data_IF_926688847433
#
_entry.id   IF_926688847433
#
_cell.length_a   1.000
_cell.length_b   1.000
_cell.length_c   1.000
_cell.angle_alpha   90.00
_cell.angle_beta   90.00
_cell.angle_gamma   90.00
#
_symmetry.space_group_name_H-M   'P 1'
#
loop_
_entity.id
_entity.type
_entity.pdbx_description
1 polymer ?
#
# COMPACT_ATOMS: atom_id res chain seq x y z
N UNK A 1 -5.75 4.87 -46.32
CA UNK A 1 -7.82 4.88 -46.86
C UNK A 1 -7.93 3.85 -48.07
N UNK A 2 -9.17 3.02 -47.84
CA UNK A 2 -9.06 1.80 -48.58
C UNK A 2 -10.41 2.62 -49.23
N UNK A 3 -9.93 2.26 -50.85
CA UNK A 3 -11.10 2.13 -51.74
C UNK A 3 -13.04 1.62 -51.33
N UNK A 4 -12.84 1.34 -50.51
CA UNK A 4 -14.49 1.02 -49.91
C UNK A 4 -14.81 1.73 -48.46
N UNK A 5 -13.90 3.01 -48.36
CA UNK A 5 -14.49 3.87 -46.98
C UNK A 5 -14.08 3.58 -45.67
N UNK A 6 -13.18 2.32 -45.44
CA UNK A 6 -12.43 1.79 -44.94
C UNK A 6 -11.12 2.59 -44.21
N UNK A 7 -10.79 2.28 -42.68
CA UNK A 7 -9.58 2.60 -42.30
C UNK A 7 -8.65 1.85 -41.87
N UNK A 8 -7.59 1.85 -42.07
CA UNK A 8 -6.85 0.71 -41.78
C UNK A 8 -5.94 1.43 -40.74
N UNK A 9 -6.08 1.13 -39.20
CA UNK A 9 -5.33 1.17 -38.08
C UNK A 9 -4.25 -0.12 -38.06
N UNK A 10 -2.68 1.00 -37.76
CA UNK A 10 -1.76 0.23 -37.80
C UNK A 10 -1.25 0.93 -36.16
N UNK A 11 -1.34 -0.49 -35.27
CA UNK A 11 -0.86 0.22 -34.06
C UNK A 11 0.72 -0.83 -33.77
N UNK A 12 2.00 0.19 -33.41
CA UNK A 12 3.09 0.24 -33.11
C UNK A 12 3.18 -0.32 -32.09
N UNK A 13 3.15 -1.39 -31.41
CA UNK A 13 3.46 -1.89 -30.10
C UNK A 13 5.12 -2.15 -29.79
N UNK A 14 5.73 -1.20 -28.69
CA UNK A 14 7.27 -1.23 -28.25
C UNK A 14 7.25 -1.83 -26.38
N UNK A 15 7.87 -2.76 -26.64
CA UNK A 15 7.73 -3.14 -25.35
C UNK A 15 8.73 -2.69 -24.42
N UNK A 16 8.51 -1.86 -23.24
CA UNK A 16 9.86 -1.22 -22.47
C UNK A 16 9.61 -2.27 -20.94
N UNK A 17 10.63 -2.16 -20.24
CA UNK A 17 10.83 -2.62 -19.00
C UNK A 17 10.19 -1.83 -18.03
N UNK A 18 9.59 -2.89 -17.87
CA UNK A 18 8.45 -2.70 -16.17
C UNK A 18 9.33 -2.59 -15.12
N UNK A 19 10.31 -3.82 -15.06
CA UNK A 19 10.90 -3.55 -13.81
C UNK A 19 11.85 -2.32 -13.37
N UNK A 20 11.69 -2.12 -11.81
CA UNK A 20 12.16 -0.74 -10.95
C UNK A 20 13.09 -1.11 -9.80
N UNK A 21 14.62 -1.22 -10.29
CA UNK A 21 15.32 -0.87 -8.45
C UNK A 21 15.47 -0.09 -8.61
N UNK A 22 15.83 0.46 -7.25
CA UNK A 22 16.71 2.03 -6.74
C UNK A 22 17.09 1.32 -5.44
N UNK A 23 17.94 2.54 -4.81
CA UNK A 23 18.58 2.26 -3.55
C UNK A 23 19.62 3.45 -3.26
N UNK A 24 19.55 4.08 -2.26
CA UNK A 24 20.20 4.95 -1.45
C UNK A 24 20.45 4.81 -0.35
N UNK A 25 21.57 5.84 0.48
CA UNK A 25 21.76 6.00 1.11
C UNK A 25 22.32 7.30 1.77
N UNK A 26 21.85 7.63 3.14
CA UNK A 26 22.64 9.23 3.81
C UNK A 26 23.25 8.73 5.23
N UNK A 27 23.63 10.10 5.66
CA UNK A 27 24.13 10.33 6.84
C UNK A 27 23.31 11.52 7.41
N UNK A 28 22.96 11.65 8.37
CA UNK A 28 21.78 12.51 8.98
C UNK A 28 22.20 12.46 9.99
N UNK A 29 22.85 13.79 11.02
CA UNK A 29 23.66 14.11 12.23
C UNK A 29 22.54 13.63 13.54
N UNK A 30 21.52 13.48 13.54
CA UNK A 30 20.55 12.73 14.74
C UNK A 30 20.59 11.33 14.51
N UNK A 31 20.34 11.03 13.46
CA UNK A 31 20.12 8.96 12.98
C UNK A 31 21.03 8.45 12.51
N UNK A 32 22.44 8.98 12.55
CA UNK A 32 23.36 8.10 11.62
C UNK A 32 23.05 7.50 10.32
N UNK A 33 23.51 6.70 9.71
CA UNK A 33 23.40 5.97 8.63
C UNK A 33 22.03 5.36 8.34
N UNK A 34 21.29 6.10 7.85
CA UNK A 34 19.99 5.36 7.14
C UNK A 34 20.76 4.69 5.52
N UNK A 35 19.83 3.66 4.79
CA UNK A 35 19.80 3.26 3.42
C UNK A 35 18.26 2.69 3.24
N UNK A 36 18.10 2.64 1.82
CA UNK A 36 17.20 2.16 1.92
C UNK A 36 17.35 1.00 0.25
N UNK A 37 16.48 -0.02 0.08
CA UNK A 37 16.54 -0.81 -1.06
C UNK A 37 15.10 -0.82 -1.22
N UNK A 38 14.91 -1.11 -2.93
CA UNK A 38 13.42 -0.93 -3.58
C UNK A 38 13.74 -1.33 -5.08
N UNK A 39 12.51 -2.43 -4.87
CA UNK A 39 12.39 -3.39 -6.62
C UNK A 39 11.11 -3.53 -6.26
N UNK A 40 10.44 -3.00 -7.88
CA UNK A 40 9.32 -2.92 -8.55
C UNK A 40 9.11 -3.35 -9.49
N UNK A 41 7.80 -4.23 -10.09
CA UNK A 41 8.08 -4.53 -11.13
C UNK A 41 6.39 -4.84 -11.32
N UNK A 42 6.02 -3.73 -12.55
CA UNK A 42 4.56 -3.70 -12.88
C UNK A 42 3.73 -4.56 -13.64
N UNK A 43 4.23 -5.61 -14.54
CA UNK A 43 4.00 -6.25 -15.48
C UNK A 43 4.33 -7.41 -15.12
N UNK A 44 4.60 -8.34 -14.03
CA UNK A 44 5.29 -9.49 -13.86
C UNK A 44 4.94 -10.94 -14.73
N UNK A 45 5.33 -11.17 -15.61
CA UNK A 45 5.53 -11.87 -16.70
C UNK A 45 4.77 -11.48 -17.89
N UNK A 46 4.47 -10.81 -18.25
CA UNK A 46 3.70 -10.11 -18.90
C UNK A 46 2.09 -10.44 -18.36
N UNK A 47 2.01 -10.61 -17.11
CA UNK A 47 0.81 -10.82 -16.83
C UNK A 47 -0.27 -9.47 -16.46
N UNK A 48 0.78 -8.56 -16.10
CA UNK A 48 0.03 -6.78 -15.83
C UNK A 48 -0.18 -7.06 -13.91
N UNK A 49 0.47 -8.47 -13.43
CA UNK A 49 0.49 -8.57 -12.13
C UNK A 49 1.74 -7.72 -11.46
N UNK A 50 1.73 -7.46 -10.33
CA UNK A 50 2.58 -6.35 -9.95
C UNK A 50 3.42 -6.65 -8.37
N UNK A 51 4.51 -6.46 -8.47
CA UNK A 51 5.06 -7.05 -7.16
C UNK A 51 5.79 -5.67 -6.77
N UNK A 52 5.99 -5.78 -5.42
CA UNK A 52 6.92 -4.76 -5.04
C UNK A 52 7.76 -5.22 -3.90
N UNK A 53 8.78 -5.06 -3.08
CA UNK A 53 9.96 -5.22 -2.07
C UNK A 53 9.92 -3.63 -1.84
N UNK A 54 10.44 -3.20 -0.83
CA UNK A 54 10.62 -1.97 -0.07
C UNK A 54 11.61 -2.38 1.14
N UNK A 55 13.22 -2.44 1.38
CA UNK A 55 13.67 -2.13 2.80
C UNK A 55 14.00 -0.91 3.12
N UNK A 56 14.24 -0.29 4.08
CA UNK A 56 14.37 1.13 4.83
C UNK A 56 15.29 0.22 6.43
N UNK A 57 16.47 1.06 6.00
CA UNK A 57 17.17 0.80 7.46
C UNK A 57 17.77 2.06 7.97
N UNK A 58 17.83 1.93 9.01
CA UNK A 58 18.65 2.63 9.78
C UNK A 58 18.45 2.66 11.19
N UNK A 59 19.86 3.37 11.83
CA UNK A 59 19.95 2.54 13.46
C UNK A 59 18.64 2.20 14.34
N UNK A 60 17.75 3.63 13.84
CA UNK A 60 16.43 3.79 14.92
C UNK A 60 15.41 3.45 13.75
N UNK A 61 15.30 2.45 12.47
CA UNK A 61 14.61 2.00 11.82
C UNK A 61 14.67 1.28 10.94
N UNK A 62 13.96 -0.08 11.49
CA UNK A 62 14.42 -1.44 9.82
C UNK A 62 13.00 -1.99 9.45
N UNK A 63 12.11 -1.32 8.49
CA UNK A 63 11.04 -1.28 7.76
C UNK A 63 10.98 -2.19 6.40
N UNK A 64 10.49 -3.25 6.63
CA UNK A 64 10.47 -4.28 5.22
C UNK A 64 8.78 -3.90 4.70
N UNK A 65 8.62 -3.56 3.53
CA UNK A 65 7.64 -3.79 3.06
C UNK A 65 7.60 -5.01 1.32
N UNK A 66 6.14 -5.72 1.72
CA UNK A 66 6.46 -6.54 0.45
C UNK A 66 5.15 -6.86 -0.10
N UNK A 67 5.00 -5.97 -1.08
CA UNK A 67 3.20 -6.04 -1.73
C UNK A 67 3.25 -6.97 -3.39
N UNK A 68 2.05 -7.63 -3.31
CA UNK A 68 1.93 -8.36 -4.70
C UNK A 68 0.30 -7.61 -4.85
N UNK A 69 -0.02 -7.43 -5.78
CA UNK A 69 -1.27 -7.33 -6.88
C UNK A 69 -1.83 -7.73 -7.45
N UNK A 70 -2.83 -8.75 -8.02
CA UNK A 70 -3.50 -9.35 -9.33
C UNK A 70 -4.76 -8.33 -9.60
N UNK A 71 -4.38 -7.42 -10.50
CA UNK A 71 -5.24 -6.76 -11.33
C UNK A 71 -6.63 -7.42 -11.87
N UNK A 72 -6.79 -9.09 -11.59
CA UNK A 72 -7.20 -10.08 -12.75
C UNK A 72 -7.73 -11.03 -11.96
N UNK A 73 -8.53 -11.08 -10.74
CA UNK A 73 -8.77 -12.35 -9.98
C UNK A 73 -9.73 -12.96 -10.35
N UNK A 74 -9.06 -14.52 -10.84
CA UNK A 74 -10.24 -14.95 -11.67
C UNK A 74 -11.29 -15.17 -12.65
N UNK A 75 -9.91 -14.27 -13.54
CA UNK A 75 -10.72 -13.38 -15.06
C UNK A 75 -11.70 -12.71 -14.92
N UNK A 76 -11.66 -11.92 -13.72
CA UNK A 76 -12.91 -11.19 -12.83
C UNK A 76 -12.24 -10.25 -12.90
N UNK A 77 -13.03 -8.65 -13.18
CA UNK A 77 -12.10 -7.60 -13.20
C UNK A 77 -11.82 -6.67 -11.68
N UNK A 78 -11.59 -7.76 -10.96
CA UNK A 78 -11.50 -7.84 -9.34
C UNK A 78 -10.13 -7.60 -8.80
N UNK A 79 -9.44 -6.74 -8.34
CA UNK A 79 -7.97 -6.50 -8.01
C UNK A 79 -7.96 -7.12 -6.68
N UNK A 80 -6.65 -8.06 -6.25
CA UNK A 80 -6.59 -8.29 -5.38
C UNK A 80 -5.35 -7.87 -4.81
N UNK A 81 -5.16 -7.01 -3.83
CA UNK A 81 -2.84 -6.91 -3.29
C UNK A 81 -3.17 -7.54 -2.09
N UNK A 82 -2.03 -8.30 -1.62
CA UNK A 82 -1.48 -8.67 -0.69
C UNK A 82 -0.44 -7.84 0.24
N UNK A 83 -0.14 -7.56 0.88
CA UNK A 83 0.72 -6.67 1.45
C UNK A 83 1.00 -7.43 2.66
N UNK A 84 2.32 -7.50 3.10
CA UNK A 84 3.32 -7.81 4.18
C UNK A 84 4.51 -7.15 4.61
N UNK A 85 4.12 -6.65 6.24
CA UNK A 85 5.40 -5.88 6.25
C UNK A 85 5.98 -5.94 7.62
N UNK A 86 7.05 -5.77 8.42
CA UNK A 86 7.74 -5.84 9.14
C UNK A 86 8.44 -4.45 10.05
N UNK A 87 7.78 -3.65 10.65
CA UNK A 87 8.25 -2.29 11.14
C UNK A 87 8.90 -2.16 12.43
N UNK A 88 10.18 -2.11 12.57
CA UNK A 88 10.47 -1.81 13.54
C UNK A 88 11.22 -0.62 13.90
N UNK A 89 10.80 0.12 14.92
CA UNK A 89 11.39 1.51 15.07
C UNK A 89 11.11 1.78 16.48
N UNK A 90 12.02 3.13 16.73
CA UNK A 90 11.69 4.34 17.96
C UNK A 90 10.84 5.22 16.94
N UNK A 91 9.90 5.45 18.11
CA UNK A 91 9.03 6.68 17.34
C UNK A 91 9.49 7.97 17.74
N UNK A 92 9.76 8.56 16.47
CA UNK A 92 10.91 10.31 16.11
C UNK A 92 10.23 11.05 16.84
N UNK A 93 8.67 10.90 17.47
CA UNK A 93 8.11 11.88 18.63
C UNK A 93 9.09 11.53 20.25
N UNK A 94 9.06 10.66 20.38
CA UNK A 94 9.40 9.95 22.13
C UNK A 94 10.38 8.96 22.03
N UNK A 95 11.43 8.93 21.97
CA UNK A 95 12.79 7.99 21.62
C UNK A 95 12.42 7.10 23.48
N UNK A 96 11.48 7.21 23.55
CA UNK A 96 11.53 6.02 25.04
C UNK A 96 10.52 4.55 24.94
N UNK A 97 10.22 4.30 23.72
CA UNK A 97 10.18 2.81 23.50
C UNK A 97 10.53 2.43 21.97
N UNK A 98 11.21 1.02 22.18
CA UNK A 98 11.24 0.46 20.54
C UNK A 98 9.65 -0.10 20.23
N UNK A 99 8.90 0.38 19.05
CA UNK A 99 7.68 -0.63 18.71
C UNK A 99 8.48 -1.39 17.79
N UNK A 100 7.63 -2.66 17.47
CA UNK A 100 8.10 -3.73 16.40
C UNK A 100 6.03 -3.90 15.82
N UNK A 101 6.13 -3.85 14.72
CA UNK A 101 4.92 -4.13 14.06
C UNK A 101 5.05 -5.67 12.54
N UNK A 102 4.68 -6.56 12.94
CA UNK A 102 4.69 -7.63 11.63
C UNK A 102 3.19 -7.90 11.42
N UNK A 103 2.92 -8.01 10.20
CA UNK A 103 1.83 -8.20 9.76
C UNK A 103 1.48 -8.42 8.57
N UNK A 104 0.40 -9.09 7.97
CA UNK A 104 -0.25 -8.65 6.74
C UNK A 104 -1.57 -7.90 6.72
N UNK A 105 -1.85 -7.60 5.12
CA UNK A 105 -3.03 -6.77 4.76
C UNK A 105 -3.47 -7.29 3.25
N UNK A 106 -4.92 -7.96 3.51
CA UNK A 106 -5.30 -8.40 2.46
C UNK A 106 -6.59 -7.37 1.77
N UNK A 107 -6.17 -7.03 0.74
CA UNK A 107 -7.20 -5.99 -0.47
C UNK A 107 -8.01 -6.76 -1.60
N UNK A 108 -9.28 -6.82 -1.55
CA UNK A 108 -10.03 -7.03 -2.57
C UNK A 108 -10.91 -5.81 -3.49
N UNK A 109 -10.48 -5.32 -4.26
CA UNK A 109 -11.43 -4.16 -5.14
C UNK A 109 -11.57 -4.41 -6.66
N UNK A 110 -13.15 -4.09 -6.27
CA UNK A 110 -13.88 -4.56 -7.85
C UNK A 110 -14.99 -3.09 -8.29
N UNK A 111 -14.73 -2.51 -9.40
CA UNK A 111 -16.10 -1.80 -9.98
C UNK A 111 -17.06 -2.55 -9.81
N UNK A 112 -17.97 -1.24 -8.83
CA UNK A 112 -19.53 -2.03 -8.97
C UNK A 112 -20.13 -1.83 -10.61
N UNK A 113 -21.16 -2.77 -11.06
CA UNK A 113 -21.78 -2.59 -12.60
C UNK A 113 -23.01 -2.25 -12.19
N UNK A 114 -23.52 -2.51 -11.02
CA UNK A 114 -25.09 -1.97 -10.96
C UNK A 114 -24.75 -0.08 -10.44
N UNK A 115 -24.00 0.41 -10.09
CA UNK A 115 -23.92 1.96 -9.73
C UNK A 115 -22.62 2.22 -10.50
N UNK A 116 -23.09 3.20 -11.71
CA UNK A 116 -22.19 4.08 -12.57
C UNK A 116 -21.19 4.82 -12.17
N UNK A 117 -19.37 4.57 -12.77
CA UNK A 117 -18.87 5.14 -12.00
C UNK A 117 -17.72 4.89 -10.32
N UNK A 118 -18.59 3.42 -9.53
CA UNK A 118 -18.67 3.42 -8.44
C UNK A 118 -17.55 2.16 -8.37
N UNK A 119 -16.67 2.49 -7.19
CA UNK A 119 -15.54 1.00 -7.11
C UNK A 119 -16.21 0.85 -5.69
N UNK A 120 -15.79 -0.42 -5.23
CA UNK A 120 -15.86 -0.62 -3.34
C UNK A 120 -14.71 -1.53 -3.78
N UNK A 121 -13.78 -1.31 -2.05
CA UNK A 121 -12.93 -1.54 -1.63
C UNK A 121 -13.05 -2.93 -0.42
N UNK A 122 -12.89 -3.82 -0.15
CA UNK A 122 -12.90 -4.45 1.47
C UNK A 122 -11.25 -4.43 1.80
N UNK A 123 -11.11 -4.42 3.07
CA UNK A 123 -9.56 -4.16 3.28
C UNK A 123 -9.68 -5.53 4.59
N UNK A 124 -8.64 -6.55 4.72
CA UNK A 124 -8.49 -6.98 6.07
C UNK A 124 -6.92 -6.73 6.42
N UNK A 125 -6.44 -6.22 7.87
CA UNK A 125 -5.49 -6.38 7.95
C UNK A 125 -5.32 -6.86 9.73
N UNK A 126 -4.34 -7.98 9.46
CA UNK A 126 -4.03 -8.21 11.29
C UNK A 126 -2.24 -8.09 11.17
N UNK A 127 -2.26 -7.05 12.40
CA UNK A 127 -0.82 -7.20 12.72
C UNK A 127 -0.30 -7.62 14.54
N UNK A 128 0.78 -8.18 14.48
CA UNK A 128 1.24 -8.46 16.23
C UNK A 128 2.23 -6.67 16.48
N UNK A 129 1.84 -6.43 17.30
CA UNK A 129 2.60 -5.67 17.87
C UNK A 129 3.31 -5.68 19.14
N UNK A 130 4.64 -5.34 19.39
CA UNK A 130 5.36 -5.74 20.54
C UNK A 130 6.59 -4.08 20.92
N UNK A 131 6.44 -4.06 22.44
CA UNK A 131 7.02 -3.06 22.82
C UNK A 131 8.81 -3.54 23.46
N UNK A 132 9.35 -2.79 23.26
CA UNK A 132 10.46 -3.33 23.79
C UNK A 132 11.43 -1.78 24.46
N UNK A 133 12.43 -1.90 25.25
CA UNK A 133 12.98 -1.05 25.77
C UNK A 133 12.18 0.25 26.38
N UNK A 134 11.08 0.27 26.84
CA UNK A 134 10.43 0.93 27.36
C UNK A 134 10.95 1.87 29.00
N UNK A 135 11.63 3.31 28.19
CA UNK A 135 12.71 4.18 29.38
C UNK A 135 11.76 4.10 30.56
N UNK A 136 12.06 3.78 31.83
CA UNK A 136 11.54 4.24 33.43
C UNK A 136 11.16 5.41 33.40
N UNK A 137 11.25 7.27 32.78
CA UNK A 137 10.56 7.77 32.54
C UNK A 137 9.47 7.74 31.95
N UNK A 138 9.01 6.97 31.25
CA UNK A 138 7.83 6.31 30.74
C UNK A 138 6.71 7.09 31.64
N UNK A 139 5.25 8.14 31.40
CA UNK A 139 4.38 8.02 32.32
C UNK A 139 3.65 6.82 32.48
N UNK A 140 3.35 6.30 33.80
CA UNK A 140 2.53 5.37 34.07
C UNK A 140 1.04 5.02 33.58
N UNK A 141 0.73 6.17 32.73
CA UNK A 141 -0.73 5.81 32.41
C UNK A 141 -0.18 5.95 30.92
N UNK A 142 0.59 6.00 30.25
CA UNK A 142 1.16 5.88 28.98
C UNK A 142 1.84 4.37 28.89
N UNK A 143 2.50 4.06 30.01
CA UNK A 143 3.07 2.69 29.74
C UNK A 143 2.16 1.54 29.96
N UNK A 144 0.79 2.08 30.62
CA UNK A 144 0.04 0.62 30.68
C UNK A 144 -0.73 0.72 29.74
N UNK A 145 -0.68 1.70 28.57
CA UNK A 145 -1.32 1.57 26.96
C UNK A 145 -0.19 0.89 26.25
N UNK A 146 0.98 0.66 26.64
CA UNK A 146 2.03 -0.38 26.12
C UNK A 146 1.74 -1.80 25.82
N UNK A 147 0.72 -2.32 25.39
CA UNK A 147 0.88 -3.34 25.74
C UNK A 147 1.05 -4.22 24.13
N UNK A 148 2.05 -5.35 24.37
CA UNK A 148 1.52 -6.38 23.49
C UNK A 148 0.78 -6.74 22.95
N UNK A 149 0.38 -7.21 21.43
CA UNK A 149 -0.88 -8.03 21.23
C UNK A 149 -1.02 -7.64 19.82
N UNK A 150 -1.99 -9.00 19.60
CA UNK A 150 -2.43 -9.26 17.97
C UNK A 150 -3.68 -8.00 18.19
N UNK A 151 -3.55 -7.06 16.58
CA UNK A 151 -4.36 -6.37 16.46
C UNK A 151 -5.06 -6.59 15.00
N UNK A 152 -6.75 -6.57 15.05
CA UNK A 152 -7.38 -6.77 13.88
C UNK A 152 -7.99 -5.70 13.08
N UNK A 153 -7.78 -5.40 11.83
CA UNK A 153 -8.99 -4.38 11.25
C UNK A 153 -9.55 -4.95 10.43
N UNK A 154 -11.07 -4.52 10.22
CA UNK A 154 -11.46 -4.99 8.50
C UNK A 154 -11.99 -3.48 8.10
N UNK A 155 -11.93 -3.30 7.21
CA UNK A 155 -12.81 -1.84 6.42
C UNK A 155 -13.14 -2.29 5.18
N UNK A 156 -14.50 -1.22 4.55
CA UNK A 156 -14.85 -1.44 3.27
C UNK A 156 -14.76 0.26 2.92
N UNK A 157 -14.13 0.10 1.44
CA UNK A 157 -14.41 1.38 1.32
C UNK A 157 -15.30 1.74 -0.04
N UNK A 158 -16.04 2.79 -0.42
CA UNK A 158 -17.07 2.93 -1.76
C UNK A 158 -16.99 3.98 -2.24
N UNK A 159 -16.30 4.05 -3.35
CA UNK A 159 -15.65 5.64 -4.01
C UNK A 159 -16.29 5.86 -5.62
N UNK A 160 -17.47 6.98 -5.13
CA UNK A 160 -17.91 7.37 -6.68
C UNK A 160 -16.88 8.50 -7.39
N UNK A 161 -16.73 7.62 -8.47
CA UNK A 161 -15.97 9.34 -9.14
C UNK A 161 -16.28 9.38 -10.53
N UNK A 162 -17.47 10.27 -10.83
CA UNK A 162 -18.43 10.34 -11.89
C UNK A 162 -17.50 11.92 -12.96
N UNK A 163 -16.31 12.88 -12.11
CA UNK A 163 -15.70 13.43 -12.99
C UNK A 163 -15.66 13.36 -14.28
N UNK A 164 -15.59 14.28 -15.35
CA UNK A 164 -15.28 14.51 -16.40
C UNK A 164 -13.48 14.57 -16.79
N UNK A 165 -12.81 15.12 -15.97
CA UNK A 165 -11.25 15.31 -16.02
C UNK A 165 -10.16 14.71 -14.38
N UNK A 166 -9.66 13.80 -14.62
CA UNK A 166 -8.53 13.57 -13.12
C UNK A 166 -8.09 14.87 -12.67
N UNK A 167 -7.29 15.84 -13.89
CA UNK A 167 -6.61 16.71 -13.54
C UNK A 167 -7.58 18.11 -13.35
N UNK A 168 -8.10 18.46 -14.09
CA UNK A 168 -9.08 19.88 -14.54
C UNK A 168 -10.94 18.88 -14.43
N UNK A 169 -11.28 18.70 -13.27
CA UNK A 169 -12.79 18.85 -13.28
C UNK A 169 -13.50 19.71 -13.19
N UNK A 170 -14.65 19.81 -14.31
CA UNK A 170 -15.59 20.80 -14.78
C UNK A 170 -17.00 20.55 -14.65
N UNK A 171 -17.03 19.10 -14.68
CA UNK A 171 -18.13 18.31 -14.12
C UNK A 171 -18.35 17.25 -13.44
N UNK A 172 -19.25 16.79 -12.57
CA UNK A 172 -19.06 15.44 -12.11
C UNK A 172 -19.52 15.50 -10.61
N UNK A 173 -19.30 14.57 -9.79
CA UNK A 173 -18.93 14.45 -8.49
C UNK A 173 -17.74 13.39 -8.00
N UNK A 174 -16.90 13.53 -7.06
CA UNK A 174 -16.19 12.46 -6.40
C UNK A 174 -16.93 12.50 -5.05
N UNK A 175 -17.10 11.41 -4.49
CA UNK A 175 -17.58 10.81 -2.97
C UNK A 175 -16.84 9.76 -2.54
N UNK A 176 -16.43 9.73 -1.20
CA UNK A 176 -15.50 8.82 -0.75
C UNK A 176 -15.97 8.16 0.90
N UNK A 177 -16.28 6.93 0.87
CA UNK A 177 -16.74 6.98 1.86
C UNK A 177 -16.20 5.27 2.62
N UNK A 178 -15.77 5.97 3.92
CA UNK A 178 -14.64 4.48 4.43
C UNK A 178 -15.04 4.33 5.54
N UNK A 179 -15.21 3.51 5.90
CA UNK A 179 -15.58 2.11 7.41
C UNK A 179 -14.75 1.01 7.81
N UNK A 180 -14.06 1.59 9.36
CA UNK A 180 -13.50 0.63 9.58
C UNK A 180 -13.86 0.11 11.19
N UNK A 181 -13.64 -1.19 11.33
CA UNK A 181 -13.75 -2.01 12.94
C UNK A 181 -12.61 -2.82 12.93
N UNK A 182 -12.19 -2.68 14.37
CA UNK A 182 -10.91 -2.80 14.68
C UNK A 182 -11.26 -3.80 15.72
N UNK A 183 -10.71 -4.98 16.00
CA UNK A 183 -10.80 -6.10 17.08
C UNK A 183 -9.21 -5.99 17.62
N UNK A 184 -9.32 -6.75 18.62
CA UNK A 184 -7.78 -7.12 19.61
C UNK A 184 -7.95 -8.35 19.36
#
# INVERSE_FOLDING_TARGET
PRDDGGVDLEIKVVEKQTGQLGGGGGYSGGNALAAFFEMAETNLFGTGRRVSFRWEFSRVRNDINFSYTQPWLFDSPMTMTVDLFNSAGRTRTNSYYHAQRTGGALRLGRRLDIIDFTTAAWRYRGENVAFSDIDPSVDPATRARLQDGRRRSTGLTLRRNSTDSPFFPTRGSEIEWNGDLFGT
#
